data_IF_713125506843
#
_entry.id   IF_713125506843
#
_cell.length_a   1.000
_cell.length_b   1.000
_cell.length_c   1.000
_cell.angle_alpha   90.00
_cell.angle_beta   90.00
_cell.angle_gamma   90.00
#
_symmetry.space_group_name_H-M   'P 1'
#
loop_
_entity.id
_entity.type
_entity.pdbx_description
1 polymer ?
#
# COMPACT_ATOMS: atom_id res chain seq x y z
N UNK A 1 18.16 4.05 1.28
CA UNK A 1 16.90 3.25 0.87
C UNK A 1 15.93 3.66 2.12
N UNK A 2 14.82 3.72 1.86
CA UNK A 2 13.82 4.24 2.51
C UNK A 2 13.68 2.95 3.62
N UNK A 3 13.01 2.05 2.51
CA UNK A 3 11.57 0.75 2.61
C UNK A 3 12.51 -0.53 1.43
N UNK A 4 12.17 -1.62 2.17
CA UNK A 4 12.32 -2.73 1.23
C UNK A 4 11.81 -4.02 1.60
N UNK A 5 11.54 -4.63 0.97
CA UNK A 5 10.67 -5.65 0.88
C UNK A 5 10.68 -7.04 0.27
N UNK A 6 11.15 -8.51 0.66
CA UNK A 6 11.25 -9.88 0.01
C UNK A 6 10.06 -10.01 -0.45
N UNK A 7 9.92 -10.74 -1.90
CA UNK A 7 9.14 -11.65 -2.64
C UNK A 7 8.82 -12.91 -1.64
N UNK A 8 7.54 -13.56 -1.90
CA UNK A 8 7.35 -15.09 -0.83
C UNK A 8 8.60 -15.64 -1.95
N UNK A 9 9.23 -16.24 -0.78
CA UNK A 9 10.21 -17.56 -1.36
C UNK A 9 11.42 -16.87 -1.59
N UNK A 10 11.82 -15.07 -1.47
CA UNK A 10 12.97 -14.62 -1.65
C UNK A 10 13.48 -14.64 -2.42
N UNK A 11 12.63 -14.53 -3.72
CA UNK A 11 13.66 -14.66 -5.06
C UNK A 11 13.70 -13.61 -5.93
N UNK A 12 12.92 -12.38 -5.00
CA UNK A 12 13.01 -10.77 -5.44
C UNK A 12 13.41 -9.85 -4.19
N UNK A 13 13.47 -8.76 -4.13
CA UNK A 13 14.03 -7.70 -3.68
C UNK A 13 13.75 -6.47 -4.23
N UNK A 14 12.69 -5.89 -3.50
CA UNK A 14 12.36 -4.47 -4.19
C UNK A 14 12.74 -3.60 -2.68
N UNK A 15 13.39 -2.33 -3.12
CA UNK A 15 13.58 -1.03 -2.83
C UNK A 15 13.10 0.07 -3.04
N UNK A 16 12.12 1.15 -1.64
CA UNK A 16 12.13 2.58 -2.29
C UNK A 16 13.08 3.18 -1.96
N UNK A 17 13.68 4.48 -2.23
CA UNK A 17 14.76 5.33 -2.35
C UNK A 17 13.38 7.03 -2.08
N UNK A 18 14.64 7.65 -1.59
CA UNK A 18 14.75 9.09 -1.79
C UNK A 18 14.19 10.01 -3.20
N UNK A 19 15.47 9.09 -3.88
CA UNK A 19 15.28 9.56 -5.49
C UNK A 19 14.22 8.96 -5.92
N UNK A 20 13.23 8.86 -5.61
CA UNK A 20 11.59 8.23 -6.11
C UNK A 20 11.82 6.77 -7.30
N UNK A 21 13.30 6.58 -7.12
CA UNK A 21 13.08 5.34 -8.09
C UNK A 21 13.06 3.65 -7.13
N UNK A 22 12.46 3.22 -7.42
CA UNK A 22 12.26 1.76 -7.28
C UNK A 22 13.15 0.91 -8.00
N UNK A 23 13.66 -0.04 -7.02
CA UNK A 23 15.24 -1.16 -7.40
C UNK A 23 14.82 -2.23 -6.93
N UNK A 24 14.41 -3.45 -8.03
CA UNK A 24 14.71 -4.57 -8.26
C UNK A 24 15.83 -5.35 -8.07
N UNK A 25 15.76 -6.41 -7.59
CA UNK A 25 17.11 -7.42 -7.21
C UNK A 25 16.49 -8.59 -7.03
N UNK A 26 17.20 -9.49 -8.34
CA UNK A 26 16.92 -10.75 -8.14
C UNK A 26 18.42 -11.78 -7.01
N UNK A 27 17.70 -12.29 -6.48
CA UNK A 27 18.30 -13.74 -5.69
C UNK A 27 18.44 -15.08 -6.41
N UNK A 28 18.32 -15.01 -7.42
CA UNK A 28 18.68 -16.73 -7.70
C UNK A 28 19.89 -17.23 -7.43
N UNK A 29 20.33 -18.86 -7.75
CA UNK A 29 21.55 -19.27 -7.47
C UNK A 29 22.62 -18.71 -7.28
N UNK A 30 22.62 -17.27 -8.42
CA UNK A 30 24.15 -16.70 -7.79
C UNK A 30 24.24 -15.78 -7.39
N UNK A 31 25.10 -14.76 -7.31
CA UNK A 31 25.08 -13.39 -6.60
C UNK A 31 23.92 -12.61 -6.90
N UNK A 32 23.66 -11.80 -5.57
CA UNK A 32 22.45 -10.82 -6.39
C UNK A 32 22.25 -9.92 -7.06
N UNK A 33 21.73 -9.31 -8.06
CA UNK A 33 22.14 -8.82 -9.10
C UNK A 33 20.40 -7.50 -9.14
N UNK A 34 21.01 -6.50 -9.68
CA UNK A 34 19.82 -5.41 -9.99
C UNK A 34 19.50 -5.58 -11.27
N UNK A 35 18.22 -6.13 -11.36
CA UNK A 35 17.37 -6.24 -12.72
C UNK A 35 16.57 -5.10 -13.20
N UNK A 36 15.92 -4.37 -12.59
CA UNK A 36 15.17 -3.20 -12.99
C UNK A 36 15.44 -1.87 -12.03
N UNK A 37 15.14 -0.89 -12.75
CA UNK A 37 14.84 0.63 -11.92
C UNK A 37 13.46 0.65 -12.29
N UNK A 38 12.75 1.62 -11.56
CA UNK A 38 11.19 1.93 -11.78
C UNK A 38 11.46 3.20 -11.50
N UNK A 39 10.70 3.92 -12.45
CA UNK A 39 10.76 5.48 -12.72
C UNK A 39 9.74 6.04 -12.71
N UNK A 40 8.70 6.15 -11.97
CA UNK A 40 7.22 6.10 -12.33
C UNK A 40 6.42 6.85 -11.08
N UNK A 41 7.23 6.98 -9.85
CA UNK A 41 7.13 8.07 -8.80
C UNK A 41 7.88 9.32 -9.23
N UNK A 42 7.07 10.33 -8.97
CA UNK A 42 7.64 11.60 -9.01
C UNK A 42 7.71 12.47 -7.25
N UNK A 43 7.76 11.66 -6.74
CA UNK A 43 8.36 11.94 -4.91
C UNK A 43 8.95 10.17 -4.12
N UNK A 44 9.55 10.46 -3.24
CA UNK A 44 9.92 9.85 -2.14
C UNK A 44 9.19 8.75 -2.07
N UNK A 45 9.66 7.01 -2.19
CA UNK A 45 8.92 6.02 -2.19
C UNK A 45 8.80 5.74 -0.74
N UNK A 46 8.32 5.64 0.16
CA UNK A 46 8.47 5.64 2.09
C UNK A 46 8.08 4.10 2.12
N UNK A 47 7.05 3.69 1.43
CA UNK A 47 6.52 1.71 1.76
C UNK A 47 6.64 1.21 0.66
N UNK A 48 7.08 0.14 1.06
CA UNK A 48 7.20 -1.34 -0.11
C UNK A 48 6.80 -2.64 0.84
N UNK A 49 5.61 -3.60 -0.30
CA UNK A 49 5.41 -4.70 0.47
C UNK A 49 5.13 -5.38 -0.72
N UNK A 50 6.05 -6.73 -0.59
CA UNK A 50 5.48 -7.91 -1.56
C UNK A 50 4.44 -8.53 -1.17
N UNK A 51 3.57 -9.45 -2.22
CA UNK A 51 2.55 -9.79 -1.99
C UNK A 51 2.61 -11.35 -1.53
N UNK A 52 1.82 -11.47 -0.53
CA UNK A 52 2.22 -13.06 0.18
C UNK A 52 2.06 -14.27 -1.09
N UNK A 53 1.61 -14.12 -2.02
CA UNK A 53 1.90 -15.22 -2.40
C UNK A 53 2.70 -15.26 -4.48
N UNK A 54 2.73 -14.28 -4.92
CA UNK A 54 2.61 -13.94 -5.94
C UNK A 54 3.84 -13.03 -6.35
N UNK A 55 4.77 -12.84 -7.58
CA UNK A 55 6.06 -12.13 -7.96
C UNK A 55 4.88 -10.12 -8.49
N UNK A 56 4.58 -9.98 -7.62
CA UNK A 56 3.61 -9.12 -7.27
C UNK A 56 4.13 -7.98 -5.95
N UNK A 57 4.07 -6.93 -5.99
CA UNK A 57 4.46 -5.82 -4.89
C UNK A 57 3.63 -4.91 -4.96
N UNK A 58 3.64 -3.77 -3.79
CA UNK A 58 3.09 -2.35 -4.17
C UNK A 58 3.54 -1.38 -3.39
N UNK A 59 4.30 -0.27 -3.90
CA UNK A 59 4.96 0.54 -3.65
C UNK A 59 3.93 2.01 -3.08
N UNK A 60 4.49 2.94 -2.32
CA UNK A 60 3.88 4.10 -1.66
C UNK A 60 4.64 5.08 -1.77
N UNK A 61 4.57 6.18 -2.35
CA UNK A 61 5.13 7.21 -2.63
C UNK A 61 4.47 8.39 -1.84
N UNK A 62 5.24 9.22 -1.35
CA UNK A 62 4.96 11.14 -1.22
C UNK A 62 4.26 12.12 -2.60
N UNK A 63 4.33 11.20 -3.78
CA UNK A 63 3.42 12.00 -4.87
C UNK A 63 2.01 11.90 -4.68
N UNK A 64 1.52 11.11 -3.81
CA UNK A 64 0.02 11.18 -4.05
C UNK A 64 -0.69 9.76 -4.24
N UNK A 65 0.36 8.73 -5.08
CA UNK A 65 0.20 7.77 -5.73
C UNK A 65 0.50 6.42 -4.98
N UNK A 66 -0.12 5.10 -5.09
CA UNK A 66 0.85 4.23 -4.42
C UNK A 66 0.64 3.56 -6.01
N UNK A 67 1.35 2.59 -6.71
CA UNK A 67 1.51 1.22 -7.52
C UNK A 67 1.72 0.05 -7.51
N UNK A 68 0.63 -1.10 -7.98
CA UNK A 68 0.81 -2.21 -7.52
C UNK A 68 1.58 -2.86 -8.67
N UNK A 69 2.70 -3.42 -8.69
CA UNK A 69 3.72 -4.01 -9.84
C UNK A 69 3.88 -5.54 -9.64
N UNK A 70 3.86 -6.00 -11.07
CA UNK A 70 3.78 -7.22 -11.00
C UNK A 70 4.31 -7.41 -12.40
N UNK A 71 5.14 -8.78 -11.91
CA UNK A 71 6.39 -9.16 -13.15
C UNK A 71 5.49 -10.47 -13.80
N UNK A 72 5.71 -9.48 -15.39
CA UNK A 72 5.07 -11.12 -16.24
C UNK A 72 5.69 -10.64 -17.68
N UNK A 73 5.98 -11.76 -18.23
CA UNK A 73 6.89 -11.46 -19.16
C UNK A 73 8.46 -10.73 -19.42
N UNK A 74 8.90 -10.94 -18.29
CA UNK A 74 10.38 -10.53 -17.91
C UNK A 74 10.33 -8.95 -17.74
N UNK A 75 8.94 -8.95 -17.88
CA UNK A 75 9.42 -6.99 -17.48
C UNK A 75 7.77 -6.74 -16.51
N UNK A 76 8.15 -5.61 -15.11
CA UNK A 76 7.63 -5.02 -14.38
C UNK A 76 6.53 -4.18 -15.47
N UNK A 77 5.39 -4.51 -14.65
CA UNK A 77 4.26 -3.42 -15.20
C UNK A 77 3.41 -2.79 -14.29
N UNK A 78 3.15 -1.42 -13.57
CA UNK A 78 2.00 -1.38 -12.68
C UNK A 78 0.65 -0.99 -13.37
N UNK A 79 -0.06 -0.82 -12.11
CA UNK A 79 -1.60 -0.17 -11.74
C UNK A 79 -1.25 0.78 -11.04
N UNK A 80 -1.60 1.97 -11.54
CA UNK A 80 -1.90 2.81 -10.47
C UNK A 80 -3.09 3.32 -9.77
N UNK A 81 -2.93 3.63 -8.22
CA UNK A 81 -3.44 3.81 -7.64
C UNK A 81 -3.41 5.68 -7.06
N UNK A 82 -4.26 6.30 -7.69
CA UNK A 82 -4.46 7.83 -7.25
C UNK A 82 -5.25 8.21 -6.02
N UNK A 83 -4.49 8.36 -5.18
CA UNK A 83 -4.95 8.64 -3.92
C UNK A 83 -6.31 9.74 -3.98
N UNK A 84 -6.31 10.34 -4.98
CA UNK A 84 -7.48 11.42 -5.28
C UNK A 84 -8.85 10.70 -5.09
N UNK A 85 -8.51 9.74 -5.90
CA UNK A 85 -9.68 8.91 -6.44
C UNK A 85 -11.00 8.49 -5.39
N UNK A 86 -12.12 9.06 -5.61
CA UNK A 86 -13.24 8.71 -4.80
C UNK A 86 -14.11 7.29 -4.82
N UNK A 87 -14.60 6.41 -4.42
CA UNK A 87 -15.65 5.72 -4.36
C UNK A 87 -17.15 6.42 -5.61
N UNK A 88 -17.27 6.04 -6.65
CA UNK A 88 -19.05 6.37 -7.18
C UNK A 88 -19.80 6.85 -6.37
N UNK A 89 -20.35 8.13 -6.33
CA UNK A 89 -21.64 8.68 -5.19
C UNK A 89 -21.15 8.64 -3.63
N UNK A 90 -19.89 8.84 -3.49
CA UNK A 90 -19.56 9.32 -2.01
C UNK A 90 -18.80 10.86 -2.34
N UNK A 91 -20.24 12.10 -2.10
CA UNK A 91 -19.19 13.42 -1.28
C UNK A 91 -18.75 13.63 -0.07
N UNK A 92 -17.49 13.29 -0.37
CA UNK A 92 -16.67 13.52 0.96
C UNK A 92 -15.99 15.06 0.82
N UNK A 93 -17.29 15.45 1.72
CA UNK A 93 -16.38 16.96 1.70
C UNK A 93 -16.07 17.53 3.37
N UNK A 94 -15.07 17.57 3.72
CA UNK A 94 -14.69 18.37 4.86
C UNK A 94 -13.32 17.98 5.31
N UNK A 95 -12.38 17.51 4.84
CA UNK A 95 -11.28 17.04 6.01
C UNK A 95 -10.23 17.80 4.56
N UNK A 96 -10.22 18.03 3.14
CA UNK A 96 -9.43 18.17 2.11
C UNK A 96 -8.90 19.41 2.24
N UNK A 97 -9.62 20.88 3.10
CA UNK A 97 -8.89 21.86 2.81
C UNK A 97 -7.52 22.49 3.35
N UNK A 98 -6.93 21.53 4.25
CA UNK A 98 -5.80 21.53 5.09
C UNK A 98 -4.64 20.42 4.26
N UNK A 99 -5.16 19.57 3.47
CA UNK A 99 -4.10 18.70 3.45
C UNK A 99 -3.45 19.00 1.46
N UNK A 100 -2.61 20.01 1.34
CA UNK A 100 -2.25 20.62 0.00
C UNK A 100 -1.61 19.27 -0.55
N UNK A 101 -1.24 18.30 -0.23
CA UNK A 101 -0.43 17.22 -1.16
C UNK A 101 -0.65 15.56 -0.03
N UNK A 102 -1.16 15.20 -1.14
CA UNK A 102 -1.75 13.74 -0.22
C UNK A 102 -0.37 13.10 -0.80
N UNK A 103 -0.27 12.24 0.17
CA UNK A 103 1.24 11.02 0.86
C UNK A 103 0.34 9.67 1.01
N UNK A 104 0.90 8.96 0.53
CA UNK A 104 1.01 7.27 0.83
C UNK A 104 1.72 7.11 1.99
N UNK A 105 1.36 6.57 3.37
CA UNK A 105 2.51 6.83 4.40
C UNK A 105 2.97 4.93 4.71
N UNK A 106 2.14 4.46 3.86
CA UNK A 106 2.42 2.59 3.80
C UNK A 106 1.26 2.00 3.51
N UNK A 107 1.57 0.82 2.57
CA UNK A 107 0.88 -0.17 1.87
C UNK A 107 0.90 -1.61 2.84
N UNK A 108 -0.29 -1.83 2.04
CA UNK A 108 -0.39 -3.49 2.76
C UNK A 108 -0.96 -4.33 1.38
N UNK A 109 -0.77 -5.49 1.66
CA UNK A 109 -1.96 -6.73 1.34
C UNK A 109 -2.82 -7.34 2.06
N UNK A 110 -4.09 -7.57 1.85
CA UNK A 110 -4.87 -8.67 2.30
C UNK A 110 -4.18 -9.89 2.35
N UNK A 111 -4.86 -10.83 3.38
CA UNK A 111 -3.96 -12.13 3.16
C UNK A 111 -3.94 -13.11 2.22
N UNK A 112 -4.71 -12.73 1.03
CA UNK A 112 -5.18 -13.29 -0.50
C UNK A 112 -4.65 -12.37 -1.25
N UNK A 113 -3.78 -11.48 -1.45
CA UNK A 113 -3.58 -11.15 -2.35
C UNK A 113 -4.36 -10.06 -3.40
N UNK A 114 -5.86 -10.08 -2.78
CA UNK A 114 -7.00 -9.82 -3.85
C UNK A 114 -7.34 -8.17 -3.35
N UNK A 115 -6.84 -7.55 -2.36
CA UNK A 115 -6.86 -6.10 -2.07
C UNK A 115 -5.73 -5.49 -1.50
N UNK A 116 -5.59 -4.38 -1.51
CA UNK A 116 -4.07 -3.75 -1.36
C UNK A 116 -4.96 -3.08 -0.71
N UNK A 117 -4.24 -2.44 0.68
CA UNK A 117 -4.92 -1.02 1.41
C UNK A 117 -3.50 -0.06 1.52
N UNK A 118 -3.88 1.05 1.71
CA UNK A 118 -2.82 2.19 1.38
C UNK A 118 -3.01 2.98 2.47
N UNK A 119 -2.50 3.46 3.02
CA UNK A 119 -2.59 4.62 4.79
C UNK A 119 -2.12 5.99 3.54
N UNK A 120 -3.33 6.99 4.13
CA UNK A 120 -2.84 8.32 3.46
C UNK A 120 -2.45 9.44 4.44
N UNK A 121 -2.08 9.92 4.57
CA UNK A 121 -1.64 10.99 5.38
C UNK A 121 -2.58 12.16 5.55
N UNK A 122 -3.74 12.01 5.16
CA UNK A 122 -5.41 12.22 5.33
C UNK A 122 -5.92 11.46 6.49
N UNK A 123 -5.39 10.76 7.20
CA UNK A 123 -6.19 9.66 8.46
C UNK A 123 -7.01 8.39 7.28
N UNK A 124 -7.09 8.75 6.28
CA UNK A 124 -7.69 7.69 5.62
C UNK A 124 -7.06 6.52 5.16
N UNK A 125 -7.67 5.01 5.17
CA UNK A 125 -7.50 4.21 4.76
C UNK A 125 -8.44 3.53 3.26
N UNK A 126 -7.75 3.34 2.23
CA UNK A 126 -8.41 2.95 0.96
C UNK A 126 -7.94 1.75 0.49
N UNK A 127 -9.26 0.86 0.38
CA UNK A 127 -8.94 -0.44 -0.36
C UNK A 127 -9.17 -0.63 -1.61
N UNK A 128 -8.39 -1.39 -2.41
CA UNK A 128 -8.00 -1.24 -3.60
C UNK A 128 -8.63 -2.69 -4.12
N UNK A 129 -8.76 -3.25 -5.08
CA UNK A 129 -9.16 -4.57 -6.04
C UNK A 129 -7.58 -4.56 -6.76
N UNK A 130 -7.03 -5.28 -5.95
CA UNK A 130 -4.92 -5.63 -6.57
C UNK A 130 -4.71 -5.74 -8.09
N UNK A 131 -6.15 -6.50 -8.98
CA UNK A 131 -6.49 -6.57 -10.22
C UNK A 131 -6.39 -5.53 -11.28
N UNK A 132 -7.50 -5.32 -10.87
CA UNK A 132 -8.23 -3.37 -11.54
C UNK A 132 -7.74 -2.43 -11.45
N UNK A 133 -6.97 -1.85 -9.99
CA UNK A 133 -6.63 -0.87 -9.44
C UNK A 133 -8.34 0.04 -8.79
N UNK A 134 -9.40 -0.91 -8.66
CA UNK A 134 -10.62 -0.17 -8.66
C UNK A 134 -10.58 0.35 -7.23
N UNK A 135 -10.99 1.20 -6.68
CA UNK A 135 -11.01 1.99 -5.36
C UNK A 135 -12.49 0.90 -4.77
N UNK A 136 -12.04 0.26 -3.75
CA UNK A 136 -13.53 -0.49 -3.14
C UNK A 136 -14.39 0.66 -2.17
N UNK A 137 -13.46 0.49 -1.27
CA UNK A 137 -14.07 1.37 0.10
C UNK A 137 -12.83 2.72 0.70
N UNK A 138 -13.03 2.93 0.93
CA UNK A 138 -12.51 4.42 2.10
C UNK A 138 -12.94 4.04 3.68
N UNK A 139 -11.76 3.65 4.39
CA UNK A 139 -11.76 3.62 5.85
C UNK A 139 -11.63 5.00 6.66
N UNK A 140 -12.44 5.16 7.78
CA UNK A 140 -12.04 6.37 8.39
C UNK A 140 -12.39 5.92 9.96
N UNK A 141 -11.63 6.51 10.34
CA UNK A 141 -11.66 6.46 12.40
C UNK A 141 -10.26 6.99 13.07
N UNK A 142 -9.38 7.05 12.18
CA UNK A 142 -7.87 7.15 12.95
C UNK A 142 -8.28 9.06 12.88
N UNK A 143 -7.79 9.45 13.44
CA UNK A 143 -7.57 11.24 13.99
C UNK A 143 -6.08 11.70 13.69
N UNK A 144 -4.96 10.90 13.38
CA UNK A 144 -3.77 10.87 13.41
C UNK A 144 -3.31 10.35 12.24
N UNK A 145 -1.98 10.25 11.80
CA UNK A 145 -1.38 9.49 10.67
C UNK A 145 -1.08 7.92 11.17
N UNK A 146 -1.44 7.04 10.23
CA UNK A 146 -1.21 5.57 10.37
C UNK A 146 -0.08 5.39 9.72
N UNK A 147 0.69 4.09 10.65
CA UNK A 147 2.19 3.51 10.58
C UNK A 147 2.14 2.06 10.85
N UNK A 148 1.09 1.42 11.16
CA UNK A 148 1.15 -0.22 10.91
C UNK A 148 -0.43 -0.11 10.45
N UNK A 149 0.26 -1.09 9.38
CA UNK A 149 -1.19 -2.19 9.11
C UNK A 149 -0.93 -3.35 8.60
N UNK A 150 -1.47 -4.17 9.50
CA UNK A 150 -1.29 -5.18 9.53
C UNK A 150 -2.18 -6.67 9.10
N UNK A 151 -2.69 -7.33 7.62
CA UNK A 151 -3.18 -7.96 7.99
C UNK A 151 -3.67 -9.55 8.20
N UNK A 152 -4.88 -9.87 8.97
CA UNK A 152 -5.00 -11.58 9.55
C UNK A 152 -4.29 -12.26 8.72
N UNK A 153 -3.48 -13.42 10.15
CA UNK A 153 -2.56 -14.40 9.08
C UNK A 153 -3.33 -15.47 8.89
N UNK A 154 -4.91 -15.69 8.65
CA UNK A 154 -5.85 -16.73 7.89
C UNK A 154 -7.12 -16.15 7.48
N UNK A 155 -7.74 -14.92 8.00
CA UNK A 155 -8.76 -14.25 7.75
C UNK A 155 -8.36 -13.25 6.43
N UNK A 156 -8.74 -13.26 5.48
CA UNK A 156 -8.52 -11.91 4.32
C UNK A 156 -9.48 -11.13 4.53
N UNK A 157 -10.21 -11.02 5.18
CA UNK A 157 -11.50 -9.99 5.40
C UNK A 157 -10.94 -9.01 6.51
N UNK A 158 -9.98 -9.41 7.53
CA UNK A 158 -9.43 -8.88 8.61
C UNK A 158 -8.46 -8.05 8.22
N UNK A 159 -8.27 -6.49 8.77
CA UNK A 159 -7.04 -6.13 9.11
C UNK A 159 -7.21 -5.36 9.97
N UNK A 160 -5.72 -5.47 10.58
CA UNK A 160 -5.17 -4.05 11.97
C UNK A 160 -5.13 -2.89 11.62
N UNK A 161 -4.96 -1.97 11.89
CA UNK A 161 -4.01 -0.50 11.56
C UNK A 161 -3.90 0.10 13.09
N UNK A 162 -3.06 0.73 13.17
CA UNK A 162 -2.83 1.48 14.13
C UNK A 162 -1.81 3.04 14.27
N UNK A 163 -2.10 4.12 13.92
CA UNK A 163 -1.57 5.36 14.10
C UNK A 163 -0.95 6.28 15.30
N UNK A 164 -0.37 7.78 15.34
CA UNK A 164 -0.29 8.69 16.27
C UNK A 164 -1.03 8.71 17.13
N UNK A 165 -2.53 8.57 16.77
CA UNK A 165 -3.59 8.98 17.73
C UNK A 165 -3.76 8.00 18.96
N UNK A 166 -3.30 7.12 19.02
CA UNK A 166 -2.93 6.00 20.36
C UNK A 166 -4.02 4.96 19.55
N UNK A 167 -5.30 5.16 18.79
CA UNK A 167 -5.93 3.92 18.41
C UNK A 167 -5.55 2.77 18.00
N UNK A 168 -5.84 1.78 17.36
CA UNK A 168 -5.56 0.51 17.28
C UNK A 168 -6.89 0.05 16.32
N UNK A 169 -7.37 -0.13 15.05
CA UNK A 169 -8.45 -0.17 14.91
C UNK A 169 -8.87 -1.78 13.72
N UNK A 170 -9.31 -2.50 14.29
CA UNK A 170 -9.67 -3.93 13.56
C UNK A 170 -11.07 -3.50 11.98
N UNK A 171 -10.86 -4.11 11.16
CA UNK A 171 -11.58 -3.41 9.91
C UNK A 171 -12.38 -4.80 9.42
N UNK A 172 -13.53 -4.93 8.82
CA UNK A 172 -13.80 -5.48 7.83
C UNK A 172 -13.67 -5.10 6.23
N UNK A 173 -12.83 -5.36 5.71
CA UNK A 173 -12.02 -4.80 4.16
C UNK A 173 -13.50 -5.45 3.35
N UNK A 174 -13.87 -6.21 3.17
CA UNK A 174 -15.01 -7.21 2.90
C UNK A 174 -16.41 -5.82 2.66
N UNK A 175 -16.12 -5.44 3.73
CA UNK A 175 -18.06 -4.59 4.00
C UNK A 175 -17.36 -3.39 3.94
N UNK A 176 -16.22 -2.96 4.42
CA UNK A 176 -15.62 -1.57 4.38
C UNK A 176 -16.00 -1.03 5.59
N UNK A 177 -16.51 -1.83 6.87
CA UNK A 177 -16.64 -1.15 7.95
C UNK A 177 -15.54 -1.46 9.34
N UNK A 178 -15.47 -0.39 10.02
CA UNK A 178 -14.57 -0.94 11.06
C UNK A 178 -15.59 -1.80 12.40
N UNK A 179 -14.82 -2.73 12.55
CA UNK A 179 -15.65 -3.72 13.82
C UNK A 179 -15.32 -3.27 14.80
N UNK A 180 -14.18 -2.73 15.20
CA UNK A 180 -13.68 -2.43 16.70
C UNK A 180 -12.10 -1.53 16.89
N UNK A 181 -12.34 -0.80 17.80
CA UNK A 181 -11.35 0.09 18.13
C UNK A 181 -11.01 -0.05 19.55
N UNK A 182 -9.60 -0.08 19.54
CA UNK A 182 -9.48 0.29 21.17
C UNK A 182 -8.05 1.39 21.23
N UNK A 183 -8.03 1.95 22.07
CA UNK A 183 -6.97 2.94 22.66
C UNK A 183 -6.08 2.52 23.69
N UNK A 184 -4.38 2.93 23.27
CA UNK A 184 -3.74 2.66 23.96
C UNK A 184 -3.27 3.79 25.20
#
# INVERSE_FOLDING_TARGET
MICSSFSAGGMFLATGSTDHIIRVYFFGSGQPEKISELEFHTDKVDSIQFSNTSNRFVSGSRDGTARIWQFKRREWKSILLDMATRPAGQNLQGIEDKITKMKVTMVAWDRHDNTVITAVNNMTLKVWNSYTGQLIHVLMGHEDEVFVLEPHPFDPRVLFSAGHDGNVIVWDLARGIKIRSYFN
#
